data_IF_374101000765
#
_entry.id   IF_374101000765
#
_cell.length_a   1.000
_cell.length_b   1.000
_cell.length_c   1.000
_cell.angle_alpha   90.00
_cell.angle_beta   90.00
_cell.angle_gamma   90.00
#
_symmetry.space_group_name_H-M   'P 1'
#
loop_
_entity.id
_entity.type
_entity.pdbx_description
1 polymer ?
#
# COMPACT_ATOMS: atom_id res chain seq x y z
N UNK A 1 4.07 14.74 8.23
CA UNK A 1 3.85 13.52 8.05
C UNK A 1 3.22 12.37 9.14
N UNK A 2 3.25 12.63 10.19
CA UNK A 2 2.58 12.03 11.36
C UNK A 2 1.57 12.66 11.76
N UNK A 3 1.76 13.96 11.83
CA UNK A 3 0.77 14.97 11.68
C UNK A 3 -0.26 14.56 10.76
N UNK A 4 -0.28 14.56 9.88
CA UNK A 4 -1.42 13.84 8.65
C UNK A 4 -2.31 13.25 8.87
N UNK A 5 -1.26 12.14 9.36
CA UNK A 5 -1.97 10.93 9.64
C UNK A 5 -2.96 10.84 10.69
N UNK A 6 -2.40 11.27 11.51
CA UNK A 6 -3.33 11.75 13.13
C UNK A 6 -4.89 12.60 12.32
N UNK A 7 -4.33 13.73 11.68
CA UNK A 7 -5.71 14.02 11.37
C UNK A 7 -6.27 13.61 10.01
N UNK A 8 -6.00 12.61 9.34
CA UNK A 8 -6.77 12.10 8.15
C UNK A 8 -7.56 11.01 8.83
N UNK A 9 -6.89 10.33 9.65
CA UNK A 9 -7.68 9.35 10.20
C UNK A 9 -8.44 9.65 11.55
N UNK A 10 -8.03 10.59 12.56
CA UNK A 10 -8.14 10.67 13.74
C UNK A 10 -8.46 10.15 14.72
N UNK A 11 -7.42 9.57 14.73
CA UNK A 11 -6.59 8.37 15.65
C UNK A 11 -4.91 8.19 15.76
N UNK A 12 -4.62 7.42 16.38
CA UNK A 12 -2.91 7.36 16.91
C UNK A 12 -2.67 6.34 16.04
N UNK A 13 -4.00 5.31 15.63
CA UNK A 13 -3.12 3.80 15.29
C UNK A 13 -2.16 3.97 13.93
N UNK A 14 -2.53 4.69 12.71
CA UNK A 14 -2.08 5.09 11.60
C UNK A 14 -0.72 5.86 11.76
N UNK A 15 -1.08 7.05 12.15
CA UNK A 15 0.61 7.18 13.12
C UNK A 15 2.02 6.35 13.67
N UNK A 16 1.22 5.81 14.33
CA UNK A 16 2.11 4.57 15.01
C UNK A 16 2.19 3.46 14.18
N UNK A 17 1.60 2.90 13.25
CA UNK A 17 1.81 2.55 12.16
C UNK A 17 3.10 3.10 11.96
N UNK A 18 3.01 4.02 10.89
CA UNK A 18 3.58 5.02 10.16
C UNK A 18 5.41 4.53 11.36
N UNK A 19 5.55 5.09 12.14
CA UNK A 19 6.53 4.92 12.92
C UNK A 19 7.18 3.86 12.95
N UNK A 20 6.29 2.92 13.37
CA UNK A 20 6.83 1.41 13.66
C UNK A 20 7.34 0.61 12.01
N UNK A 21 6.89 1.46 10.84
CA UNK A 21 7.47 0.79 9.13
C UNK A 21 8.66 1.90 9.01
N UNK A 22 8.88 2.95 9.44
CA UNK A 22 10.11 3.41 9.35
C UNK A 22 11.09 3.17 9.65
N UNK A 23 10.74 2.62 11.31
CA UNK A 23 12.12 1.94 12.18
C UNK A 23 12.01 0.49 12.09
N UNK A 24 11.56 -0.12 10.95
CA UNK A 24 11.45 -1.70 10.51
C UNK A 24 12.28 -1.83 9.37
N UNK A 25 13.48 -2.62 9.44
CA UNK A 25 14.55 -2.99 8.36
C UNK A 25 13.62 -4.11 7.64
N UNK A 26 13.12 -4.69 7.93
CA UNK A 26 12.05 -5.84 6.75
C UNK A 26 10.96 -4.97 5.93
N UNK A 27 10.38 -3.95 6.46
CA UNK A 27 9.98 -3.05 5.73
C UNK A 27 10.85 -2.40 4.19
N UNK A 28 12.06 -2.35 4.58
CA UNK A 28 13.37 -1.70 3.18
C UNK A 28 13.07 -2.48 2.11
N UNK A 29 12.92 -1.94 0.80
CA UNK A 29 13.13 -0.85 0.37
C UNK A 29 11.66 0.41 0.75
N UNK A 30 11.50 1.48 1.69
CA UNK A 30 10.70 2.34 1.68
C UNK A 30 10.32 2.82 0.40
N UNK A 31 9.10 3.62 0.44
CA UNK A 31 8.83 4.90 -0.46
C UNK A 31 7.86 5.43 0.31
N UNK A 32 8.34 6.98 0.98
CA UNK A 32 7.55 7.43 1.68
C UNK A 32 7.75 8.89 1.11
N UNK A 33 5.94 9.22 0.64
CA UNK A 33 5.71 10.68 0.02
C UNK A 33 4.80 11.62 1.03
N UNK A 34 5.03 12.81 0.81
CA UNK A 34 4.28 13.81 1.24
C UNK A 34 4.08 14.93 0.12
N UNK A 35 2.62 15.46 0.48
CA UNK A 35 1.94 16.28 -1.04
C UNK A 35 1.75 17.26 0.39
N UNK A 36 2.09 18.62 -0.55
CA UNK A 36 2.77 19.92 0.54
C UNK A 36 1.45 20.73 -0.94
N UNK A 37 1.40 21.73 0.17
CA UNK A 37 0.37 22.63 -0.25
C UNK A 37 0.94 23.85 0.23
N UNK A 38 0.76 25.25 -0.34
CA UNK A 38 1.33 26.17 0.55
C UNK A 38 1.13 26.70 1.65
N UNK A 39 0.08 26.18 2.54
CA UNK A 39 -0.26 25.98 4.02
C UNK A 39 -0.12 24.72 4.71
N UNK A 40 1.04 23.99 4.04
CA UNK A 40 1.51 22.75 4.36
C UNK A 40 1.10 21.24 4.20
N UNK A 41 1.22 20.58 4.68
CA UNK A 41 1.33 19.14 4.66
C UNK A 41 -0.05 18.69 4.67
N UNK A 42 -0.63 18.27 3.47
CA UNK A 42 -2.24 17.56 2.77
C UNK A 42 -2.23 16.72 2.57
N UNK A 43 -1.12 15.42 2.21
CA UNK A 43 -1.49 14.05 2.22
C UNK A 43 0.21 13.51 2.36
N UNK A 44 0.42 11.71 2.74
CA UNK A 44 0.88 10.92 2.78
C UNK A 44 0.97 9.79 2.13
N UNK A 45 1.73 9.08 1.82
CA UNK A 45 1.49 7.73 1.42
C UNK A 45 3.03 7.00 1.55
N UNK A 46 2.98 5.77 2.05
CA UNK A 46 3.65 4.95 2.53
C UNK A 46 3.83 3.39 1.71
N UNK A 47 5.37 3.05 0.72
CA UNK A 47 4.56 1.85 0.28
C UNK A 47 5.76 1.15 1.22
N UNK A 48 5.87 -0.26 0.97
CA UNK A 48 6.94 -0.79 2.29
C UNK A 48 7.13 -2.76 1.21
N UNK A 49 8.07 -2.78 1.63
CA UNK A 49 8.19 -4.00 1.01
C UNK A 49 7.35 -5.18 1.71
N UNK A 50 7.10 -6.30 0.68
CA UNK A 50 6.33 -7.52 1.01
C UNK A 50 7.08 -8.13 0.26
N UNK A 51 7.07 -9.95 0.26
CA UNK A 51 7.60 -11.16 -0.07
C UNK A 51 6.36 -12.03 -0.19
N UNK A 52 6.76 -12.62 -1.26
CA UNK A 52 5.29 -13.76 -2.18
C UNK A 52 5.99 -14.66 -1.97
N UNK A 53 5.46 -15.41 -1.00
CA UNK A 53 6.24 -17.16 -0.48
C UNK A 53 7.60 -17.07 -0.22
N UNK A 54 8.03 -18.22 -0.83
CA UNK A 54 9.47 -18.50 -0.88
C UNK A 54 9.98 -17.45 -2.09
N UNK A 55 9.54 -16.71 -2.96
CA UNK A 55 10.37 -16.27 -3.97
C UNK A 55 10.61 -14.55 -4.14
N UNK A 56 12.08 -14.25 -4.04
CA UNK A 56 12.57 -12.91 -4.06
C UNK A 56 12.17 -12.13 -4.78
N UNK A 57 11.81 -12.92 -6.01
CA UNK A 57 11.36 -11.78 -7.64
C UNK A 57 10.06 -13.05 -8.19
N UNK A 58 9.06 -11.64 -8.65
CA UNK A 58 9.36 -10.14 -8.53
C UNK A 58 9.39 -9.14 -7.30
N UNK A 59 10.05 -8.56 -7.56
CA UNK A 59 9.83 -7.35 -6.20
C UNK A 59 8.58 -6.89 -6.16
N UNK A 60 7.79 -6.36 -5.37
CA UNK A 60 6.82 -6.42 -4.74
C UNK A 60 6.36 -5.60 -3.18
N UNK A 61 5.40 -4.72 -3.11
CA UNK A 61 5.44 -3.76 -2.34
C UNK A 61 4.19 -4.06 -2.21
N UNK A 62 3.70 -2.82 -0.89
CA UNK A 62 2.12 -2.68 -0.27
C UNK A 62 1.76 -1.28 0.11
N UNK A 63 1.62 -0.66 -0.52
CA UNK A 63 0.45 0.88 -0.49
C UNK A 63 -0.42 0.84 1.08
N UNK A 64 0.14 1.40 2.42
CA UNK A 64 -0.43 1.20 3.37
C UNK A 64 0.83 2.51 4.58
N UNK A 65 0.08 3.09 5.29
CA UNK A 65 -1.21 3.78 4.80
C UNK A 65 -1.22 4.61 3.60
N UNK A 66 -2.51 5.35 3.39
CA UNK A 66 -3.09 6.45 2.48
C UNK A 66 -3.32 7.32 3.20
N UNK A 67 -3.16 8.25 3.08
CA UNK A 67 -3.67 9.69 4.20
C UNK A 67 -3.99 10.92 3.67
N UNK A 68 -4.93 11.76 3.49
CA UNK A 68 -5.24 12.82 2.58
C UNK A 68 -6.03 13.43 3.83
N UNK A 69 -5.85 14.90 4.22
CA UNK A 69 -6.55 15.94 4.71
C UNK A 69 -7.84 15.75 4.47
N UNK A 70 -9.20 16.01 5.38
CA UNK A 70 -10.15 16.02 4.78
C UNK A 70 -10.71 16.89 4.11
N UNK A 71 -9.93 18.01 3.97
CA UNK A 71 -10.30 19.68 3.18
C UNK A 71 -9.69 19.20 1.47
N UNK A 72 -8.94 18.57 2.31
CA UNK A 72 -8.07 18.03 0.48
C UNK A 72 -8.47 17.09 -0.17
N UNK A 73 -9.30 16.35 0.76
CA UNK A 73 -10.34 15.24 -0.48
C UNK A 73 -10.81 15.84 -1.21
N UNK A 74 -10.95 14.75 -2.46
CA UNK A 74 -11.55 15.01 -4.31
C UNK A 74 -10.93 16.22 -4.50
N UNK A 75 -9.99 16.33 -4.30
CA UNK A 75 -8.53 17.30 -4.75
C UNK A 75 -7.86 17.02 -5.55
N UNK A 76 -7.45 15.51 -5.91
CA UNK A 76 -6.61 15.33 -6.69
C UNK A 76 -5.25 14.71 -5.63
N UNK A 77 -5.27 15.00 -4.80
CA UNK A 77 -4.13 14.79 -3.95
C UNK A 77 -3.98 13.29 -3.35
N UNK A 78 -4.94 12.19 -3.31
CA UNK A 78 -4.43 10.87 -3.25
C UNK A 78 -4.29 10.41 -4.43
N UNK A 79 -5.27 10.68 -5.84
CA UNK A 79 -4.21 10.49 -7.32
C UNK A 79 -2.68 10.62 -7.75
N UNK A 80 -2.49 12.04 -7.12
CA UNK A 80 -1.06 12.48 -7.16
C UNK A 80 -0.40 11.84 -6.56
N UNK A 81 -0.18 11.66 -5.50
CA UNK A 81 0.55 10.52 -4.23
C UNK A 81 0.73 9.05 -4.93
N UNK A 82 -0.85 8.38 -5.02
CA UNK A 82 -0.51 6.78 -6.05
C UNK A 82 0.01 7.29 -7.39
N UNK A 83 0.09 8.14 -8.34
CA UNK A 83 0.90 8.14 -9.43
C UNK A 83 2.14 8.67 -9.30
N UNK A 84 2.34 9.25 -8.38
CA UNK A 84 3.96 9.44 -8.04
C UNK A 84 4.71 8.00 -7.26
N UNK A 85 4.06 7.58 -6.53
CA UNK A 85 4.43 6.11 -5.52
C UNK A 85 4.45 4.89 -6.58
N UNK A 86 3.49 4.62 -7.24
CA UNK A 86 3.61 4.01 -8.53
C UNK A 86 4.85 4.03 -9.66
N UNK A 87 5.15 5.22 -9.57
CA UNK A 87 5.72 5.70 -10.90
C UNK A 87 7.36 5.49 -10.03
N UNK A 88 7.43 5.50 -9.20
CA UNK A 88 8.86 5.65 -7.85
C UNK A 88 8.69 3.56 -8.01
N UNK A 89 7.83 3.09 -8.12
CA UNK A 89 8.26 1.88 -7.80
C UNK A 89 8.83 1.22 -8.99
N UNK A 90 7.90 1.65 -10.07
CA UNK A 90 8.39 0.69 -11.49
C UNK A 90 10.15 1.10 -11.66
N UNK A 91 10.19 2.59 -11.55
CA UNK A 91 11.39 2.86 -11.51
C UNK A 91 12.84 2.22 -11.08
N UNK A 92 12.13 1.83 -9.49
CA UNK A 92 13.13 0.97 -8.84
C UNK A 92 13.06 -0.47 -9.04
N UNK A 93 11.96 -0.86 -10.22
CA UNK A 93 11.92 -2.24 -10.59
C UNK A 93 11.50 -3.24 -9.63
N UNK A 94 10.20 -2.26 -8.76
CA UNK A 94 8.97 -2.83 -8.02
C UNK A 94 7.87 -3.35 -9.22
N UNK A 95 7.50 -4.90 -9.54
CA UNK A 95 6.77 -5.02 -10.38
C UNK A 95 5.72 -5.13 -9.91
N UNK A 96 5.31 -5.58 -8.80
CA UNK A 96 3.91 -5.66 -8.28
C UNK A 96 3.39 -4.51 -7.04
N UNK A 97 2.61 -4.21 -7.00
CA UNK A 97 1.87 -3.09 -5.44
C UNK A 97 0.52 -3.74 -5.18
N UNK A 98 0.66 -4.16 -3.87
CA UNK A 98 -0.29 -4.13 -3.69
C UNK A 98 -1.00 -3.74 -2.35
N UNK A 99 -2.15 -3.80 -2.11
CA UNK A 99 -3.28 -2.64 -1.51
C UNK A 99 -4.27 -3.32 -0.93
N UNK A 100 -4.74 -3.38 0.45
CA UNK A 100 -5.98 -3.60 1.24
C UNK A 100 -6.64 -2.34 0.93
N UNK A 101 -7.75 -2.68 0.40
CA UNK A 101 -8.99 -0.90 -0.20
C UNK A 101 -10.16 -0.91 -1.16
N UNK A 102 -10.46 -0.03 -1.05
CA UNK A 102 -11.85 -0.40 -1.86
C UNK A 102 -11.62 -0.01 -3.39
N UNK A 103 -12.15 -1.35 -3.64
CA UNK A 103 -11.90 -1.44 -5.22
C UNK A 103 -12.53 -0.36 -6.23
N UNK A 104 -13.69 -0.17 -5.42
CA UNK A 104 -14.28 1.51 -6.80
C UNK A 104 -12.92 2.34 -6.44
N UNK A 105 -12.56 2.53 -5.73
CA UNK A 105 -11.09 4.03 -5.72
C UNK A 105 -10.10 2.88 -6.49
N UNK A 106 -9.59 2.30 -5.80
CA UNK A 106 -8.20 1.80 -6.60
C UNK A 106 -8.06 0.92 -7.85
N UNK A 107 -9.38 0.75 -8.42
CA UNK A 107 -9.83 0.09 -9.43
C UNK A 107 -9.56 0.94 -10.38
N UNK A 108 -9.47 2.72 -10.28
CA UNK A 108 -9.41 3.08 -11.16
C UNK A 108 -7.70 4.19 -11.90
N UNK A 109 -7.22 2.79 -10.67
CA UNK A 109 -5.45 3.29 -10.89
C UNK A 109 -4.57 1.89 -11.53
N UNK A 110 -5.49 0.66 -12.09
CA UNK A 110 -5.10 -0.29 -12.30
C UNK A 110 -5.15 -1.61 -11.69
N UNK A 111 -5.60 -1.81 -10.26
CA UNK A 111 -5.63 -2.82 -9.08
C UNK A 111 -6.61 -3.28 -9.50
N UNK A 112 -6.73 -4.70 -9.79
CA UNK A 112 -7.60 -5.77 -9.39
C UNK A 112 -7.64 -6.47 -8.22
N UNK A 113 -8.60 -7.58 -7.76
CA UNK A 113 -8.79 -7.93 -7.05
C UNK A 113 -6.90 -9.71 -6.87
N UNK A 114 -6.78 -9.74 -6.28
CA UNK A 114 -5.43 -10.23 -5.79
C UNK A 114 -5.42 -12.02 -6.37
N UNK A 115 -6.86 -11.86 -5.16
CA UNK A 115 -6.92 -13.79 -4.68
C UNK A 115 -7.20 -14.45 -6.32
N UNK A 116 -7.92 -14.18 -7.30
CA UNK A 116 -7.68 -14.93 -8.39
C UNK A 116 -6.22 -15.03 -9.24
N UNK A 117 -5.55 -14.33 -8.82
CA UNK A 117 -4.46 -14.37 -9.73
C UNK A 117 -2.87 -15.57 -8.53
N UNK A 118 -3.56 -15.92 -7.98
CA UNK A 118 -2.94 -17.46 -6.60
C UNK A 118 -2.36 -15.83 -5.57
N UNK A 119 -2.42 -15.10 -5.27
CA UNK A 119 -2.00 -14.40 -4.40
C UNK A 119 -2.52 -14.05 -3.11
N UNK A 120 -2.15 -14.38 -1.81
CA UNK A 120 -3.08 -14.69 -1.00
C UNK A 120 -2.56 -13.55 0.13
N UNK A 121 -3.65 -12.74 0.86
CA UNK A 121 -2.81 -12.15 2.13
C UNK A 121 -2.41 -12.82 3.30
N UNK A 122 -1.28 -12.12 4.03
CA UNK A 122 -1.01 -12.67 5.20
C UNK A 122 -1.56 -13.23 6.20
N UNK A 123 -3.07 -12.99 6.13
CA UNK A 123 -3.99 -13.46 7.28
C UNK A 123 -5.68 -13.34 6.66
N UNK A 124 -6.24 -14.02 7.01
CA UNK A 124 -7.57 -14.54 6.63
C UNK A 124 -8.44 -13.03 6.22
N UNK A 125 -9.02 -13.11 5.82
CA UNK A 125 -10.10 -11.81 5.38
C UNK A 125 -11.83 -12.29 5.42
N UNK A 126 -12.50 -11.23 6.02
CA UNK A 126 -13.50 -11.51 6.24
C UNK A 126 -14.28 -11.66 4.54
N UNK A 127 -15.05 -12.36 4.34
CA UNK A 127 -16.21 -12.72 3.35
C UNK A 127 -16.29 -11.53 2.16
N UNK A 128 -16.65 -10.57 2.88
CA UNK A 128 -17.34 -9.11 2.52
C UNK A 128 -15.78 -8.13 1.40
N UNK A 129 -14.63 -8.86 2.27
CA UNK A 129 -13.48 -7.78 1.89
C UNK A 129 -12.45 -8.97 1.25
N UNK A 130 -13.05 -9.46 0.88
CA UNK A 130 -11.65 -10.59 -0.16
C UNK A 130 -11.41 -9.96 -1.66
N UNK A 131 -12.46 -9.19 -1.94
CA UNK A 131 -12.39 -8.41 -3.25
C UNK A 131 -11.11 -7.08 -2.93
N UNK A 132 -11.21 -6.52 -1.78
CA UNK A 132 -10.59 -5.58 -0.88
C UNK A 132 -9.42 -5.65 -1.31
N UNK A 133 -8.43 -7.26 -1.42
CA UNK A 133 -7.30 -7.32 -1.33
C UNK A 133 -7.06 -7.55 -2.82
N UNK A 134 -6.18 -6.69 -3.06
CA UNK A 134 -5.74 -6.18 -4.82
C UNK A 134 -4.79 -5.90 -5.44
N UNK A 135 -4.59 -5.84 -6.41
CA UNK A 135 -2.65 -6.22 -6.71
C UNK A 135 -2.72 -5.24 -8.09
N UNK A 136 -1.77 -4.67 -8.76
CA UNK A 136 -1.46 -4.13 -9.72
C UNK A 136 -0.02 -4.15 -10.04
N UNK A 137 0.34 -4.88 -11.20
CA UNK A 137 1.46 -4.98 -12.32
C UNK A 137 2.11 -3.97 -12.27
N UNK A 138 3.29 -3.75 -12.72
CA UNK A 138 3.96 -2.75 -13.46
C UNK A 138 4.51 -3.26 -14.67
N UNK A 139 4.35 -4.65 -14.97
CA UNK A 139 4.67 -4.58 -16.00
C UNK A 139 3.84 -6.06 -17.11
N UNK A 140 4.30 -5.86 -18.08
CA UNK A 140 3.09 -7.38 -18.64
C UNK A 140 3.77 -8.58 -18.37
N UNK A 141 2.80 -10.00 -18.27
CA UNK A 141 3.32 -11.03 -17.29
C UNK A 141 3.74 -11.31 -15.92
N UNK A 142 4.04 -10.22 -15.62
CA UNK A 142 4.48 -10.36 -14.34
C UNK A 142 3.33 -11.27 -13.09
N UNK A 143 2.35 -11.17 -13.61
CA UNK A 143 0.85 -11.70 -12.55
C UNK A 143 1.39 -13.16 -12.67
N UNK A 144 1.58 -13.40 -13.72
CA UNK A 144 1.39 -15.22 -14.13
C UNK A 144 2.68 -15.85 -13.88
N UNK A 145 3.65 -15.11 -12.95
CA UNK A 145 4.80 -15.68 -12.29
C UNK A 145 5.07 -15.34 -11.07
N UNK A 146 4.29 -15.34 -10.94
CA UNK A 146 3.59 -15.30 -8.98
C UNK A 146 2.64 -15.59 -8.16
N UNK A 147 3.16 -16.21 -7.35
CA UNK A 147 2.21 -16.91 -6.68
C UNK A 147 2.18 -17.63 -5.10
N UNK A 148 1.60 -17.55 -4.30
CA UNK A 148 2.09 -17.29 -3.02
C UNK A 148 1.17 -16.54 -1.84
N UNK A 149 1.51 -16.88 -0.46
CA UNK A 149 1.09 -16.18 0.45
C UNK A 149 2.02 -15.29 0.27
N UNK A 150 1.41 -13.35 0.35
CA UNK A 150 2.48 -12.20 0.80
C UNK A 150 2.70 -12.36 1.99
N UNK A 151 4.02 -11.84 2.36
CA UNK A 151 4.12 -11.72 4.09
C UNK A 151 5.02 -10.09 3.52
N UNK A 152 4.29 -9.57 4.56
CA UNK A 152 4.68 -8.14 4.84
C UNK A 152 5.66 -7.93 5.53
N UNK A 153 6.07 -6.32 5.65
CA UNK A 153 6.71 -6.09 6.89
C UNK A 153 6.69 -6.53 7.77
N UNK A 154 7.51 -6.85 9.09
CA UNK A 154 6.81 -6.99 10.72
C UNK A 154 5.60 -6.30 11.26
N UNK A 155 5.70 -4.86 10.73
CA UNK A 155 5.25 -3.77 11.49
C UNK A 155 3.93 -3.91 10.56
N UNK A 156 3.56 -4.79 9.69
CA UNK A 156 1.94 -4.94 9.46
C UNK A 156 1.52 -6.37 9.58
N UNK A 157 2.56 -7.59 10.66
CA UNK A 157 2.50 -8.23 10.17
C UNK A 157 1.70 -8.63 11.80
N UNK A 158 0.10 -8.56 11.93
CA UNK A 158 -0.36 -8.17 13.14
C UNK A 158 -1.57 -8.32 12.74
N UNK A 159 -2.60 -9.33 12.79
CA UNK A 159 -3.96 -10.11 12.36
C UNK A 159 -4.99 -9.04 12.72
N UNK A 160 -4.83 -7.86 13.85
CA UNK A 160 -5.96 -7.33 13.77
C UNK A 160 -5.81 -6.04 13.11
N UNK A 161 -4.80 -6.17 12.04
CA UNK A 161 -4.91 -5.06 10.62
C UNK A 161 -5.39 -6.08 9.49
N UNK A 162 -6.02 -6.69 10.03
CA UNK A 162 -6.33 -7.75 8.74
C UNK A 162 -7.65 -8.25 8.70
N UNK A 163 -8.31 -7.70 10.14
CA UNK A 163 -9.83 -8.07 10.38
C UNK A 163 -10.74 -7.76 9.71
#
# INVERSE_FOLDING_TARGET
MLDVERRAFGQEAEPDLVRALLADPTAEPVISLLAVRSDGPVGHILLSHVQIGDQERPAATILAPLAVLPDAQGTGVGRALIAEGLARCAAGGIALVFVLGDPAYYGRFGFTPALPHDLAPPYPLAAAHLDAWMVRPSCEGVLARASGIVRCADALMRPELWA
#
